data_IF_489989888026
#
_entry.id   IF_489989888026
#
_cell.length_a   1.000
_cell.length_b   1.000
_cell.length_c   1.000
_cell.angle_alpha   90.00
_cell.angle_beta   90.00
_cell.angle_gamma   90.00
#
_symmetry.space_group_name_H-M   'P 1'
#
loop_
_entity.id
_entity.type
_entity.pdbx_description
1 polymer ?
#
# COMPACT_ATOMS: atom_id res chain seq x y z
N UNK A 1 -88.70 1.79 -18.07
CA UNK A 1 -89.62 0.63 -18.11
C UNK A 1 -88.64 -0.40 -17.69
N UNK A 2 -88.02 -0.88 -16.33
CA UNK A 2 -88.54 -1.61 -15.55
C UNK A 2 -87.79 -1.86 -14.40
N UNK A 3 -88.98 -2.28 -13.77
CA UNK A 3 -88.80 -2.27 -12.01
C UNK A 3 -87.79 -3.10 -11.35
N UNK A 4 -87.22 -2.65 -9.92
CA UNK A 4 -86.65 -2.88 -8.84
C UNK A 4 -86.86 -5.01 -9.24
N UNK A 5 -85.89 -5.50 -8.27
CA UNK A 5 -86.51 -6.48 -7.10
C UNK A 5 -84.82 -6.60 -6.06
N UNK A 6 -85.38 -5.73 -5.09
CA UNK A 6 -84.57 -6.26 -4.00
C UNK A 6 -84.84 -7.53 -3.61
N UNK A 7 -83.51 -8.01 -2.51
CA UNK A 7 -83.56 -9.18 -1.72
C UNK A 7 -82.97 -8.64 -0.31
N UNK A 8 -83.65 -8.66 0.68
CA UNK A 8 -82.74 -8.23 1.71
C UNK A 8 -82.60 -9.63 2.12
N UNK A 9 -81.70 -9.35 3.02
CA UNK A 9 -81.23 -9.64 4.24
C UNK A 9 -80.53 -10.34 5.02
N UNK A 10 -79.61 -10.30 5.94
CA UNK A 10 -79.77 -11.20 7.13
C UNK A 10 -78.70 -10.54 8.12
N UNK A 11 -78.65 -9.70 9.29
CA UNK A 11 -77.79 -8.95 9.94
C UNK A 11 -77.43 -10.43 11.33
N UNK A 12 -76.56 -11.14 11.26
CA UNK A 12 -76.11 -11.77 12.34
C UNK A 12 -76.02 -10.86 13.71
N UNK A 13 -76.59 -11.46 15.12
CA UNK A 13 -76.79 -10.65 16.38
C UNK A 13 -75.71 -10.56 17.08
N UNK A 14 -75.26 -9.45 17.12
CA UNK A 14 -74.37 -8.66 18.28
C UNK A 14 -73.45 -9.37 19.30
N UNK A 15 -74.08 -10.17 19.71
CA UNK A 15 -73.34 -11.41 20.90
C UNK A 15 -72.10 -12.23 19.82
N UNK A 16 -72.10 -12.65 19.07
CA UNK A 16 -71.11 -13.07 18.42
C UNK A 16 -69.92 -12.32 17.66
N UNK A 17 -70.29 -11.04 17.43
CA UNK A 17 -69.03 -10.22 17.57
C UNK A 17 -68.47 -9.68 18.82
N UNK A 18 -68.83 -9.70 19.80
CA UNK A 18 -68.33 -9.74 21.30
C UNK A 18 -67.70 -11.09 21.60
N UNK A 19 -67.52 -12.06 21.24
CA UNK A 19 -66.79 -12.99 21.76
C UNK A 19 -65.74 -13.11 20.62
N UNK A 20 -65.39 -12.61 19.22
CA UNK A 20 -64.30 -12.31 18.44
C UNK A 20 -63.30 -11.41 18.99
N UNK A 21 -63.79 -10.44 19.30
CA UNK A 21 -63.06 -9.14 19.59
C UNK A 21 -62.29 -9.46 21.20
N UNK A 22 -63.18 -10.30 21.60
CA UNK A 22 -62.27 -10.76 22.84
C UNK A 22 -61.15 -11.65 22.80
N UNK A 23 -61.30 -12.60 22.20
CA UNK A 23 -60.26 -13.22 21.67
C UNK A 23 -59.15 -12.69 20.59
N UNK A 24 -59.27 -11.63 20.29
CA UNK A 24 -58.48 -10.88 19.08
C UNK A 24 -57.44 -10.45 20.12
N UNK A 25 -57.75 -9.68 21.09
CA UNK A 25 -56.78 -8.96 22.29
C UNK A 25 -56.12 -9.63 23.28
N UNK A 26 -56.21 -11.12 23.35
CA UNK A 26 -55.37 -12.07 23.81
C UNK A 26 -54.33 -12.61 22.85
N UNK A 27 -54.61 -12.48 22.17
CA UNK A 27 -53.47 -13.09 20.65
C UNK A 27 -52.68 -12.29 20.56
N UNK A 28 -53.16 -10.69 20.83
CA UNK A 28 -52.11 -9.89 20.55
C UNK A 28 -51.48 -9.98 21.51
N UNK A 29 -51.69 -9.75 23.13
CA UNK A 29 -50.97 -9.64 24.13
C UNK A 29 -49.65 -10.81 24.15
N UNK A 30 -49.94 -11.82 23.71
CA UNK A 30 -49.09 -12.93 23.78
C UNK A 30 -48.25 -12.67 22.56
N UNK A 31 -48.49 -12.12 21.51
CA UNK A 31 -47.10 -11.89 20.53
C UNK A 31 -46.20 -10.57 20.79
N UNK A 32 -46.11 -9.98 22.20
CA UNK A 32 -45.65 -8.99 21.99
C UNK A 32 -44.06 -9.46 23.15
N UNK A 33 -43.54 -10.73 23.00
CA UNK A 33 -42.99 -11.19 24.30
C UNK A 33 -41.60 -12.30 23.84
N UNK A 34 -41.54 -12.18 22.31
CA UNK A 34 -40.07 -12.41 22.11
C UNK A 34 -39.33 -11.66 21.50
N UNK A 35 -38.15 -11.55 22.32
CA UNK A 35 -37.64 -10.83 21.78
C UNK A 35 -35.80 -11.64 20.69
N UNK A 36 -35.57 -11.90 19.84
CA UNK A 36 -35.06 -12.52 19.18
C UNK A 36 -33.72 -12.81 19.33
N UNK A 37 -33.64 -14.26 19.73
CA UNK A 37 -32.33 -14.80 20.58
C UNK A 37 -31.10 -14.44 19.29
N UNK A 38 -30.56 -14.20 19.25
CA UNK A 38 -29.48 -13.95 17.81
C UNK A 38 -28.35 -14.34 18.21
N UNK A 39 -28.38 -15.70 18.23
CA UNK A 39 -27.15 -17.00 18.47
C UNK A 39 -26.47 -16.57 16.93
N UNK A 40 -25.91 -15.72 16.85
CA UNK A 40 -24.62 -15.88 16.28
C UNK A 40 -24.09 -17.29 15.67
N UNK A 41 -24.28 -17.57 14.72
CA UNK A 41 -24.25 -19.57 14.23
C UNK A 41 -22.68 -19.24 14.08
N UNK A 42 -22.11 -19.94 14.82
CA UNK A 42 -20.18 -20.61 14.76
C UNK A 42 -20.20 -20.90 13.04
N UNK A 43 -21.47 -21.89 12.14
CA UNK A 43 -21.34 -21.80 10.72
C UNK A 43 -21.58 -20.99 9.62
N UNK A 44 -22.12 -19.88 10.34
CA UNK A 44 -22.14 -18.37 9.71
C UNK A 44 -21.02 -17.65 9.51
N UNK A 45 -20.32 -17.76 10.30
CA UNK A 45 -19.13 -16.94 10.52
C UNK A 45 -18.40 -18.09 9.78
N UNK A 46 -18.42 -18.78 10.11
CA UNK A 46 -17.16 -19.88 8.33
C UNK A 46 -17.37 -20.23 7.65
N UNK A 47 -18.67 -19.74 7.15
CA UNK A 47 -19.14 -19.71 5.61
C UNK A 47 -18.90 -18.54 5.28
N UNK A 48 -18.52 -17.25 6.04
CA UNK A 48 -18.61 -16.03 5.27
C UNK A 48 -16.35 -15.99 5.64
N UNK A 49 -15.95 -16.75 5.60
CA UNK A 49 -14.33 -17.02 5.67
C UNK A 49 -14.10 -17.39 4.59
N UNK A 50 -14.76 -18.27 3.89
CA UNK A 50 -14.67 -18.43 2.16
C UNK A 50 -14.39 -17.86 1.39
N UNK A 51 -15.21 -16.56 1.08
CA UNK A 51 -15.23 -15.20 0.61
C UNK A 51 -14.48 -14.70 0.18
N UNK A 52 -13.92 -14.33 1.56
CA UNK A 52 -12.53 -13.87 1.37
C UNK A 52 -10.97 -14.32 1.03
N UNK A 53 -11.01 -15.53 1.35
CA UNK A 53 -9.66 -15.85 0.62
C UNK A 53 -9.69 -15.92 -1.33
N UNK A 54 -10.59 -15.95 -1.50
CA UNK A 54 -10.57 -15.81 -3.38
C UNK A 54 -10.72 -14.51 -3.53
N UNK A 55 -10.20 -13.25 -2.97
CA UNK A 55 -9.52 -11.97 -3.49
C UNK A 55 -8.14 -11.35 -3.10
N UNK A 56 -7.86 -12.48 -2.56
CA UNK A 56 -5.64 -12.03 -2.09
C UNK A 56 -5.35 -12.63 -3.65
N UNK A 57 -5.83 -13.18 -4.51
CA UNK A 57 -4.73 -13.17 -5.31
C UNK A 57 -4.02 -12.36 -6.66
N UNK A 58 -4.91 -11.20 -6.71
CA UNK A 58 -4.64 -9.88 -7.44
C UNK A 58 -3.49 -8.82 -6.98
N UNK A 59 -3.08 -9.26 -5.47
CA UNK A 59 -1.61 -8.51 -5.59
C UNK A 59 -0.44 -8.41 -6.07
N UNK A 60 -0.33 -8.45 -7.71
CA UNK A 60 0.81 -7.70 -7.98
C UNK A 60 2.01 -7.97 -6.97
N UNK A 61 3.03 -8.66 -7.47
CA UNK A 61 4.29 -8.06 -6.60
C UNK A 61 4.86 -6.30 -7.23
N UNK A 62 4.35 -5.52 -6.81
CA UNK A 62 4.99 -4.29 -6.45
C UNK A 62 5.88 -4.62 -5.71
N UNK A 63 7.29 -4.59 -6.55
CA UNK A 63 8.63 -4.50 -5.94
C UNK A 63 8.55 -3.20 -5.62
N UNK A 64 8.71 -2.69 -3.84
CA UNK A 64 8.61 -1.52 -3.24
C UNK A 64 10.39 -1.19 -3.43
N UNK A 65 10.34 -0.49 -4.55
CA UNK A 65 12.06 0.16 -4.97
C UNK A 65 12.21 1.07 -3.29
N UNK A 66 12.53 0.78 -2.35
CA UNK A 66 12.84 1.55 -1.70
C UNK A 66 14.46 2.61 -1.96
N UNK A 67 13.74 3.75 -2.44
CA UNK A 67 14.54 4.71 -2.32
C UNK A 67 16.02 4.72 -1.44
N UNK A 68 16.76 4.71 -1.57
CA UNK A 68 18.55 4.74 -0.48
C UNK A 68 18.01 6.14 0.08
N UNK A 69 17.58 6.51 0.90
CA UNK A 69 17.54 7.69 1.40
C UNK A 69 18.88 8.22 2.18
N UNK A 70 19.60 9.48 1.32
CA UNK A 70 21.22 9.90 1.46
C UNK A 70 21.04 9.46 3.23
N UNK A 71 22.58 8.37 3.65
CA UNK A 71 22.51 8.22 4.80
C UNK A 71 23.70 9.06 5.57
N UNK A 72 22.96 10.15 5.99
CA UNK A 72 23.10 11.36 6.89
C UNK A 72 23.43 11.01 8.49
N UNK A 73 24.14 11.02 9.07
CA UNK A 73 24.31 10.70 10.39
C UNK A 73 26.05 9.99 10.84
N UNK A 74 25.93 9.87 11.89
CA UNK A 74 26.70 9.23 12.86
C UNK A 74 26.97 7.47 11.94
N UNK A 75 28.53 6.94 11.61
CA UNK A 75 28.93 6.54 10.61
C UNK A 75 29.93 5.19 11.95
N UNK A 76 29.49 3.84 11.93
CA UNK A 76 30.44 3.01 12.70
C UNK A 76 30.89 1.89 11.56
N UNK A 77 31.74 1.05 11.86
CA UNK A 77 32.50 0.51 10.79
C UNK A 77 31.85 -0.78 10.78
N UNK A 78 31.70 -1.24 11.83
CA UNK A 78 30.93 -2.85 12.26
C UNK A 78 29.38 -2.87 11.72
N UNK A 79 28.60 -1.89 12.33
CA UNK A 79 27.31 -1.87 11.88
C UNK A 79 27.33 -0.97 10.57
N UNK A 80 27.67 -0.84 10.00
CA UNK A 80 27.62 -0.34 8.44
C UNK A 80 28.05 -2.00 7.78
N UNK A 81 29.64 -2.58 8.54
CA UNK A 81 29.98 -4.19 7.86
C UNK A 81 28.54 -5.00 7.88
N UNK A 82 28.35 -4.93 9.03
CA UNK A 82 26.88 -5.86 9.11
C UNK A 82 25.35 -5.69 8.07
N UNK A 83 25.38 -4.30 7.85
CA UNK A 83 24.58 -3.76 7.57
C UNK A 83 24.59 -4.17 5.48
N UNK A 84 25.91 -4.48 5.68
CA UNK A 84 26.30 -4.55 4.02
C UNK A 84 25.90 -6.53 3.83
N UNK A 85 26.52 -7.21 5.32
CA UNK A 85 26.33 -8.89 5.44
C UNK A 85 24.52 -9.25 4.89
N UNK A 86 23.66 -8.36 5.68
CA UNK A 86 22.19 -8.33 5.64
C UNK A 86 21.91 -8.20 4.61
N UNK A 87 22.34 -7.15 3.39
CA UNK A 87 22.11 -6.41 2.15
C UNK A 87 22.90 -7.73 1.14
N UNK A 88 23.27 -8.79 1.11
CA UNK A 88 24.16 -9.82 0.65
C UNK A 88 23.20 -10.53 0.41
N UNK A 89 22.53 -11.26 1.58
CA UNK A 89 21.43 -12.08 2.40
C UNK A 89 20.44 -12.06 1.23
N UNK A 90 20.05 -10.91 0.87
CA UNK A 90 18.60 -10.85 0.28
C UNK A 90 18.94 -11.07 -1.34
N UNK A 91 17.63 -11.38 -2.24
CA UNK A 91 17.81 -11.65 -3.72
C UNK A 91 18.22 -10.06 -4.26
N UNK A 92 19.37 -10.47 -5.13
CA UNK A 92 19.88 -9.16 -6.30
C UNK A 92 19.45 -8.59 -6.70
N UNK A 93 19.12 -7.30 -6.46
CA UNK A 93 18.49 -6.19 -7.05
C UNK A 93 18.89 -5.52 -7.84
N UNK A 94 18.43 -5.41 -9.62
CA UNK A 94 19.23 -4.89 -10.44
C UNK A 94 19.43 -3.10 -10.34
N UNK A 95 20.61 -2.44 -10.48
CA UNK A 95 20.60 -0.99 -9.99
C UNK A 95 19.78 -0.43 -11.09
N UNK A 96 19.11 0.59 -10.50
CA UNK A 96 18.49 1.66 -11.77
C UNK A 96 19.43 2.15 -12.95
N UNK A 97 19.54 2.50 -13.80
CA UNK A 97 20.06 2.44 -15.10
C UNK A 97 19.44 4.01 -14.98
N UNK A 98 20.76 5.29 -15.36
CA UNK A 98 20.21 6.42 -15.52
C UNK A 98 19.67 6.64 -17.43
N UNK A 99 18.83 7.00 -17.53
CA UNK A 99 17.82 7.10 -18.79
C UNK A 99 17.31 8.67 -19.37
N UNK A 100 18.33 9.96 -19.11
CA UNK A 100 18.79 10.99 -19.30
C UNK A 100 18.84 11.05 -20.91
N UNK A 101 18.21 11.66 -22.09
CA UNK A 101 18.47 11.74 -23.20
C UNK A 101 20.86 12.28 -23.11
N UNK A 102 20.96 13.24 -22.55
CA UNK A 102 21.83 13.90 -22.39
C UNK A 102 23.03 13.03 -22.22
N UNK A 103 22.64 11.66 -21.40
CA UNK A 103 23.72 10.71 -20.99
C UNK A 103 24.05 9.29 -22.01
N UNK A 104 22.40 9.00 -22.62
CA UNK A 104 22.61 8.10 -23.19
C UNK A 104 22.67 8.05 -24.85
N UNK A 105 22.88 8.94 -25.25
CA UNK A 105 22.76 9.67 -26.19
C UNK A 105 24.11 9.98 -26.91
N UNK A 106 25.26 9.60 -26.22
CA UNK A 106 26.72 9.75 -25.87
C UNK A 106 27.29 8.86 -26.75
N UNK A 107 27.62 8.66 -27.44
CA UNK A 107 28.67 7.99 -28.14
C UNK A 107 30.02 7.91 -27.97
N UNK A 108 31.45 7.22 -28.40
CA UNK A 108 32.17 7.23 -28.19
C UNK A 108 33.05 8.59 -28.03
N UNK A 109 33.04 9.53 -29.06
CA UNK A 109 33.45 10.45 -29.60
C UNK A 109 32.72 11.53 -28.96
N UNK A 110 31.09 11.50 -28.22
CA UNK A 110 31.15 12.31 -27.17
C UNK A 110 30.88 12.21 -26.11
N UNK A 111 31.31 10.89 -25.56
CA UNK A 111 31.73 10.80 -24.00
C UNK A 111 33.69 11.29 -23.65
N UNK A 112 33.96 11.11 -24.57
CA UNK A 112 35.68 10.99 -24.51
C UNK A 112 35.86 13.06 -24.19
N UNK A 113 34.67 13.50 -24.99
CA UNK A 113 34.52 15.06 -24.47
C UNK A 113 34.21 15.75 -23.46
N UNK A 114 33.20 15.06 -22.56
CA UNK A 114 32.95 15.16 -21.07
C UNK A 114 33.85 15.23 -20.56
N UNK A 115 34.75 16.41 -20.15
CA UNK A 115 35.76 16.19 -18.96
C UNK A 115 35.78 16.95 -17.60
N UNK A 116 36.01 16.79 -16.26
CA UNK A 116 35.24 17.10 -15.51
C UNK A 116 36.08 18.38 -14.85
N UNK A 117 35.57 18.79 -13.90
CA UNK A 117 36.41 20.42 -14.27
C UNK A 117 37.14 20.58 -13.14
N UNK A 118 38.04 20.36 -13.27
CA UNK A 118 39.48 19.84 -11.97
C UNK A 118 39.49 20.98 -11.28
N UNK A 119 38.44 22.45 -11.54
CA UNK A 119 38.23 23.51 -10.14
C UNK A 119 37.29 23.31 -9.53
N UNK A 120 36.41 22.06 -9.79
CA UNK A 120 35.40 21.35 -8.95
C UNK A 120 36.17 20.05 -8.11
N UNK A 121 37.10 19.86 -8.12
CA UNK A 121 38.15 18.58 -7.18
C UNK A 121 37.39 18.88 -5.71
N UNK A 122 37.18 17.91 -5.14
CA UNK A 122 36.68 17.81 -3.58
C UNK A 122 38.37 17.85 -2.89
N UNK A 123 38.31 18.87 -1.67
CA UNK A 123 39.83 18.56 -1.63
C UNK A 123 40.72 19.62 -2.41
N UNK A 124 40.40 19.74 -2.85
CA UNK A 124 41.52 20.94 -3.69
C UNK A 124 41.62 21.91 -3.06
N UNK A 125 43.17 22.05 -2.74
CA UNK A 125 43.60 23.05 -1.81
C UNK A 125 43.86 22.81 -0.36
N UNK A 126 43.64 21.17 -0.38
CA UNK A 126 43.68 21.22 1.36
C UNK A 126 45.32 20.82 1.72
N UNK A 127 46.06 21.08 2.90
CA UNK A 127 46.81 20.39 2.88
C UNK A 127 47.79 19.18 2.48
N UNK A 128 46.52 18.32 3.16
CA UNK A 128 47.03 17.07 2.73
C UNK A 128 47.22 16.28 1.52
N UNK A 129 47.16 17.37 0.06
CA UNK A 129 47.55 16.75 -0.78
C UNK A 129 46.69 16.12 -1.80
N UNK A 130 45.41 15.65 -1.63
CA UNK A 130 44.49 14.54 -1.74
C UNK A 130 43.50 15.09 -2.56
N UNK A 131 43.04 14.84 -3.70
CA UNK A 131 41.81 15.38 -3.97
C UNK A 131 41.26 14.50 -4.92
N UNK A 132 39.36 14.40 -4.64
CA UNK A 132 38.67 13.54 -5.52
C UNK A 132 38.02 14.22 -6.77
N UNK A 133 37.84 13.18 -8.22
CA UNK A 133 37.09 14.10 -9.02
C UNK A 133 36.38 12.82 -9.61
N UNK A 134 35.12 13.29 -10.30
CA UNK A 134 34.22 12.26 -10.36
C UNK A 134 34.33 12.07 -12.05
N UNK A 135 33.71 10.48 -12.31
CA UNK A 135 33.68 9.82 -13.70
C UNK A 135 32.31 10.60 -14.26
N UNK A 136 32.08 11.02 -15.58
CA UNK A 136 30.93 11.49 -16.05
C UNK A 136 29.93 10.35 -16.04
N UNK A 137 28.62 10.16 -15.84
CA UNK A 137 27.65 8.74 -16.04
C UNK A 137 27.85 8.84 -18.28
N UNK A 138 27.23 7.90 -18.65
CA UNK A 138 26.99 7.75 -19.45
C UNK A 138 27.78 6.94 -20.61
N UNK A 139 27.40 6.57 -22.07
CA UNK A 139 27.89 5.43 -22.95
C UNK A 139 28.00 3.97 -22.41
N UNK A 140 28.66 3.62 -22.05
CA UNK A 140 28.81 2.19 -20.95
C UNK A 140 28.21 2.28 -19.45
N UNK A 141 28.90 3.48 -18.89
CA UNK A 141 28.81 3.67 -17.30
C UNK A 141 27.28 4.45 -17.44
N UNK A 142 26.24 3.55 -17.24
CA UNK A 142 24.80 3.75 -17.04
C UNK A 142 24.45 3.45 -15.65
N UNK A 143 25.40 2.75 -14.80
CA UNK A 143 24.47 2.35 -13.47
C UNK A 143 25.81 3.37 -12.33
N UNK A 144 25.54 4.61 -11.62
CA UNK A 144 25.68 5.53 -11.05
C UNK A 144 26.29 4.82 -9.35
N UNK A 145 27.02 5.65 -8.77
CA UNK A 145 27.15 5.08 -7.60
C UNK A 145 27.01 6.04 -6.35
N UNK A 146 26.43 5.88 -5.30
CA UNK A 146 26.48 6.45 -4.35
C UNK A 146 28.09 6.85 -3.42
N UNK A 147 28.09 8.41 -3.39
CA UNK A 147 29.53 8.07 -2.85
C UNK A 147 29.17 9.20 -1.45
N UNK A 148 29.72 8.70 -0.26
CA UNK A 148 29.68 9.32 0.99
C UNK A 148 31.04 9.78 1.40
N UNK A 149 31.33 10.87 2.01
CA UNK A 149 32.29 11.21 3.05
C UNK A 149 32.14 11.07 4.09
N UNK A 150 33.05 10.98 4.88
CA UNK A 150 32.89 10.81 6.52
C UNK A 150 33.73 11.28 7.28
N UNK A 151 33.20 12.59 8.29
CA UNK A 151 33.87 13.81 8.57
C UNK A 151 33.70 13.41 9.85
N UNK A 152 34.98 13.57 11.14
CA UNK A 152 34.25 13.55 12.28
C UNK A 152 33.82 12.28 13.09
N UNK A 153 33.45 11.13 12.20
CA UNK A 153 32.63 9.96 12.65
C UNK A 153 31.23 10.29 11.85
N UNK A 154 30.53 11.32 11.05
CA UNK A 154 29.59 11.78 10.87
C UNK A 154 29.84 11.33 8.91
N UNK A 155 28.90 10.19 8.26
CA UNK A 155 28.47 10.06 6.99
C UNK A 155 28.04 11.04 6.33
N UNK A 156 28.24 11.93 5.44
CA UNK A 156 27.12 12.61 4.38
C UNK A 156 27.50 12.34 3.17
N UNK A 157 26.33 12.92 2.40
CA UNK A 157 26.63 12.65 1.00
C UNK A 157 27.49 13.20 0.03
N UNK A 158 28.45 12.91 -0.38
CA UNK A 158 29.42 13.45 -1.90
C UNK A 158 28.76 14.67 -2.30
N UNK A 159 28.41 15.38 -2.18
CA UNK A 159 27.78 16.80 -3.00
C UNK A 159 28.48 17.87 -3.30
#
# INVERSE_FOLDING_TARGET
>A
MRLLHARHATTLPAWRRCRKLMDSEEQQASQMLTAPNNRLSRRAFLSGAAASIALLSSTSLTQMVFAIEPMSGAFDYESFSQRMKDLAAQPYQSPVLIDSPVYTGLNYDGYRRVQFNTEKARWRGDDHGFQIQAFPPGWLFKETVSVYEITDGDAHPFA
#
